data_IF_563269192127
#
_entry.id   IF_563269192127
#
_cell.length_a   1.000
_cell.length_b   1.000
_cell.length_c   1.000
_cell.angle_alpha   90.00
_cell.angle_beta   90.00
_cell.angle_gamma   90.00
#
_symmetry.space_group_name_H-M   'P 1'
#
loop_
_entity.id
_entity.type
_entity.pdbx_description
1 polymer ?
#
# COMPACT_ATOMS: atom_id res chain seq x y z
N UNK A 1 9.57 7.18 -20.59
CA UNK A 1 8.99 6.94 -19.08
C UNK A 1 8.83 8.58 -18.01
N UNK A 2 7.65 8.90 -17.62
CA UNK A 2 8.11 9.69 -16.74
C UNK A 2 8.85 9.43 -15.45
N UNK A 3 9.85 10.67 -14.87
CA UNK A 3 10.90 9.98 -13.71
C UNK A 3 9.85 9.68 -12.81
N UNK A 4 10.27 8.63 -11.66
CA UNK A 4 9.83 8.80 -10.76
C UNK A 4 9.32 9.93 -9.78
N UNK A 5 10.28 11.05 -9.79
CA UNK A 5 10.23 12.22 -9.46
C UNK A 5 8.89 12.69 -9.15
N UNK A 6 8.12 13.35 -10.81
CA UNK A 6 7.29 13.64 -11.09
C UNK A 6 6.41 12.95 -10.92
N UNK A 7 6.37 11.81 -11.16
CA UNK A 7 5.08 10.72 -10.71
C UNK A 7 4.90 11.14 -9.10
N UNK A 8 5.54 10.97 -8.03
CA UNK A 8 5.39 11.34 -6.65
C UNK A 8 4.47 12.87 -6.28
N UNK A 9 5.45 13.59 -7.16
CA UNK A 9 4.29 14.93 -7.37
C UNK A 9 2.88 14.80 -7.91
N UNK A 10 2.40 13.87 -9.07
CA UNK A 10 1.55 13.52 -9.34
C UNK A 10 0.36 12.95 -8.44
N UNK A 11 0.79 12.56 -7.54
CA UNK A 11 0.28 11.35 -6.41
C UNK A 11 0.16 12.00 -4.87
N UNK A 12 1.22 12.92 -4.48
CA UNK A 12 1.53 13.20 -3.31
C UNK A 12 0.04 13.30 -2.71
N UNK A 13 -0.74 14.59 -2.82
CA UNK A 13 -2.17 14.75 -2.69
C UNK A 13 -2.70 14.20 -2.22
N UNK A 14 -3.41 13.32 -3.04
CA UNK A 14 -4.39 11.76 -3.08
C UNK A 14 -3.63 10.95 -1.83
N UNK A 15 -2.76 11.15 -2.05
CA UNK A 15 -1.93 10.10 -1.00
C UNK A 15 -2.00 10.27 -0.07
N UNK A 16 -1.93 11.36 0.27
CA UNK A 16 -1.56 12.16 1.69
C UNK A 16 -3.47 12.13 2.26
N UNK A 17 -4.14 12.87 1.29
CA UNK A 17 -5.65 13.51 1.84
C UNK A 17 -6.05 11.55 2.22
N UNK A 18 -5.73 10.33 1.33
CA UNK A 18 -6.51 9.06 1.82
C UNK A 18 -5.67 8.65 2.98
N UNK A 19 -4.56 8.84 3.85
CA UNK A 19 -4.09 8.53 4.50
C UNK A 19 -4.37 9.25 5.94
N UNK A 20 -4.72 10.62 5.91
CA UNK A 20 -4.79 11.01 6.38
C UNK A 20 -6.61 10.74 6.70
N UNK A 21 -6.95 10.82 5.80
CA UNK A 21 -8.82 9.70 5.95
C UNK A 21 -9.78 11.05 5.29
N UNK A 22 -9.23 11.96 4.94
CA UNK A 22 -10.17 13.15 3.86
C UNK A 22 -10.71 11.92 2.82
N UNK A 23 -10.16 11.00 2.07
CA UNK A 23 -10.62 10.73 1.36
C UNK A 23 -10.29 8.94 1.85
N UNK A 24 -11.38 8.03 1.65
CA UNK A 24 -11.63 6.58 1.62
C UNK A 24 -11.02 5.54 1.23
N UNK A 25 -9.86 4.74 2.07
CA UNK A 25 -9.65 3.64 0.99
C UNK A 25 -10.34 2.97 0.51
N UNK A 26 -10.11 2.12 -0.38
CA UNK A 26 -10.68 0.90 -1.05
C UNK A 26 -9.99 -0.15 -0.27
N UNK A 27 -11.11 -0.76 0.74
CA UNK A 27 -10.91 -1.78 1.87
C UNK A 27 -11.10 -3.22 1.03
N UNK A 28 -11.79 -3.19 -0.43
CA UNK A 28 -12.99 -4.43 -0.74
C UNK A 28 -11.16 -4.48 -1.48
N UNK A 29 -10.02 -4.74 -1.60
CA UNK A 29 -9.08 -5.32 -2.31
C UNK A 29 -8.42 -6.00 -1.66
N UNK A 30 -8.21 -6.99 -2.34
CA UNK A 30 -7.04 -8.30 -1.64
C UNK A 30 -5.33 -8.00 -2.21
N UNK A 31 -4.50 -7.36 -1.54
CA UNK A 31 -3.17 -7.85 -1.84
C UNK A 31 -3.21 -9.04 -2.40
N UNK A 32 -3.29 -9.74 -2.43
CA UNK A 32 -2.96 -11.26 -3.11
C UNK A 32 -4.02 -12.19 -3.23
N UNK A 33 -3.96 -13.08 -4.07
CA UNK A 33 -4.74 -13.98 -4.93
C UNK A 33 -4.53 -15.60 -4.08
N UNK A 34 -5.03 -16.01 -3.26
CA UNK A 34 -4.74 -16.67 -2.23
C UNK A 34 -4.85 -18.44 -2.82
N UNK A 35 -5.24 -18.20 -4.45
CA UNK A 35 -5.43 -19.89 -4.82
C UNK A 35 -4.10 -20.31 -5.77
N UNK A 36 -2.73 -19.04 -5.30
CA UNK A 36 -2.09 -19.32 -5.22
C UNK A 36 -1.22 -20.50 -4.14
N UNK A 37 -0.60 -21.48 -4.58
CA UNK A 37 0.21 -22.29 -3.81
C UNK A 37 1.71 -21.86 -3.66
N UNK A 38 1.63 -20.81 -3.10
CA UNK A 38 3.02 -20.35 -2.35
C UNK A 38 3.32 -20.16 -0.68
N UNK A 39 4.14 -19.48 -0.66
CA UNK A 39 4.78 -19.75 0.76
C UNK A 39 4.52 -17.99 1.13
N UNK A 40 4.23 -17.66 2.25
CA UNK A 40 3.91 -16.07 2.84
C UNK A 40 4.98 -15.30 2.52
N UNK A 41 5.96 -15.12 2.50
CA UNK A 41 7.21 -14.55 2.29
C UNK A 41 6.49 -13.98 0.71
N UNK A 42 6.55 -15.36 -0.25
CA UNK A 42 6.24 -14.77 -1.52
C UNK A 42 4.99 -13.77 -1.91
N UNK A 43 3.78 -14.23 -0.71
CA UNK A 43 3.10 -13.32 -0.68
C UNK A 43 3.00 -11.85 -0.31
N UNK A 44 3.81 -11.71 0.92
CA UNK A 44 4.12 -10.61 1.03
C UNK A 44 5.22 -10.13 -0.03
N UNK A 45 6.18 -10.37 -1.04
CA UNK A 45 6.82 -10.07 -1.85
C UNK A 45 5.35 -9.43 -3.21
N UNK A 46 4.36 -10.37 -3.93
CA UNK A 46 3.55 -10.23 -4.35
C UNK A 46 2.41 -8.65 -4.27
N UNK A 47 2.04 -9.05 -2.43
CA UNK A 47 1.23 -7.43 -2.17
C UNK A 47 2.34 -6.50 -1.96
N UNK A 48 3.19 -6.14 -2.15
CA UNK A 48 4.38 -4.98 -2.44
C UNK A 48 4.28 -4.51 -3.62
N UNK A 49 4.50 -5.09 -4.36
CA UNK A 49 4.60 -5.52 -6.27
C UNK A 49 3.39 -4.51 -6.54
N UNK A 50 1.96 -5.18 -6.23
CA UNK A 50 0.94 -4.67 -6.40
C UNK A 50 0.55 -3.49 -5.81
N UNK A 51 0.88 -3.18 -4.84
CA UNK A 51 0.76 -1.69 -3.78
C UNK A 51 1.80 -0.50 -5.06
N UNK A 52 3.19 -1.49 -5.23
CA UNK A 52 3.80 -0.45 -6.11
C UNK A 52 3.08 -0.17 -7.61
N UNK A 53 2.05 -0.97 -8.26
CA UNK A 53 1.80 -0.87 -9.26
C UNK A 53 0.88 0.24 -9.42
N UNK A 54 -0.49 0.42 -7.91
CA UNK A 54 -1.06 0.60 -7.91
C UNK A 54 -1.01 2.78 -8.03
N UNK A 55 -0.19 2.06 -6.93
CA UNK A 55 0.71 3.87 -6.78
C UNK A 55 1.42 4.23 -8.26
N UNK A 56 1.77 3.36 -8.86
CA UNK A 56 2.00 4.20 -10.25
C UNK A 56 1.20 4.25 -11.14
N UNK A 57 0.19 3.91 -11.08
CA UNK A 57 -0.95 3.79 -12.16
C UNK A 57 -2.21 5.14 -11.61
N UNK A 58 -1.78 5.32 -10.42
CA UNK A 58 -2.55 6.58 -9.91
C UNK A 58 -3.92 5.92 -9.19
N UNK A 59 -3.76 4.80 -8.35
CA UNK A 59 -4.89 4.15 -8.04
C UNK A 59 -4.63 4.37 -6.36
N UNK A 60 -4.61 5.14 -5.90
CA UNK A 60 -4.33 5.56 -4.71
C UNK A 60 -5.34 4.80 -3.49
N UNK A 61 -6.61 5.24 -3.57
CA UNK A 61 -7.49 4.38 -2.58
C UNK A 61 -6.94 2.81 -2.49
N UNK A 62 -6.93 2.10 -3.80
CA UNK A 62 -6.88 0.57 -4.09
C UNK A 62 -5.34 0.30 -3.41
N UNK A 63 -4.14 1.35 -3.43
CA UNK A 63 -2.87 1.13 -2.97
C UNK A 63 -2.83 1.71 -1.36
N UNK A 64 -3.01 1.92 -0.82
CA UNK A 64 -3.61 1.81 0.40
C UNK A 64 -4.30 1.21 1.10
N UNK A 65 -5.77 1.03 0.57
CA UNK A 65 -6.66 -0.28 1.00
C UNK A 65 -5.71 -1.58 0.71
N UNK A 66 -4.96 -1.88 -0.39
CA UNK A 66 -4.31 -3.35 -0.50
C UNK A 66 -3.04 -3.08 0.72
N UNK A 67 -2.41 -1.84 0.84
CA UNK A 67 -1.52 -1.86 2.47
C UNK A 67 -1.87 -2.10 3.72
N UNK A 68 -3.37 -1.30 3.90
CA UNK A 68 -3.85 -1.92 5.14
C UNK A 68 -4.51 -3.32 5.12
N UNK A 69 -4.81 -4.04 4.49
CA UNK A 69 -4.96 -5.31 4.15
C UNK A 69 -3.93 -6.22 4.58
N UNK A 70 -3.08 -5.54 3.87
CA UNK A 70 -1.61 -6.85 4.12
C UNK A 70 -1.29 -6.98 5.62
N UNK A 71 -1.20 -5.57 6.56
CA UNK A 71 -0.60 -5.34 7.86
C UNK A 71 -1.91 -6.52 8.46
N UNK A 72 -3.56 -6.53 8.07
CA UNK A 72 -4.60 -7.54 9.07
C UNK A 72 -4.04 -9.00 8.97
N UNK A 73 -3.60 -9.22 7.25
CA UNK A 73 -2.99 -10.46 6.82
C UNK A 73 -1.72 -10.79 7.86
N UNK A 74 -0.73 -10.10 7.75
CA UNK A 74 0.73 -10.19 8.28
C UNK A 74 0.71 -8.95 9.55
N UNK A 75 0.18 -9.31 10.87
CA UNK A 75 0.26 -8.13 11.93
C UNK A 75 1.52 -8.38 12.51
N UNK A 76 2.73 -9.14 12.63
CA UNK A 76 3.87 -9.64 12.44
C UNK A 76 4.85 -8.14 12.51
N UNK A 77 5.79 -7.70 13.13
CA UNK A 77 6.65 -6.97 12.93
C UNK A 77 7.52 -7.13 11.83
N UNK A 78 7.17 -6.78 10.07
CA UNK A 78 8.00 -7.28 9.11
C UNK A 78 7.83 -5.81 8.10
N UNK A 79 7.73 -6.52 7.40
CA UNK A 79 7.53 -5.81 5.85
C UNK A 79 6.14 -5.15 5.84
N UNK A 80 5.08 -4.63 6.20
CA UNK A 80 4.20 -3.63 6.38
C UNK A 80 4.47 -3.20 7.52
N UNK A 81 4.97 -2.79 8.69
CA UNK A 81 5.16 -1.96 9.81
C UNK A 81 4.04 -2.21 10.74
N UNK A 82 4.02 -1.91 12.01
CA UNK A 82 3.09 -2.09 12.92
C UNK A 82 1.92 -1.48 12.53
N UNK A 83 0.57 -1.22 14.06
CA UNK A 83 -0.13 -0.07 14.28
C UNK A 83 0.88 0.94 14.43
N UNK A 84 0.67 2.00 13.36
CA UNK A 84 1.43 3.66 13.49
C UNK A 84 0.96 4.17 14.78
N UNK A 85 1.60 4.56 15.06
CA UNK A 85 1.40 5.86 16.44
C UNK A 85 0.96 7.17 15.80
N UNK A 86 1.29 7.45 14.29
CA UNK A 86 1.14 8.35 13.18
C UNK A 86 0.94 8.21 11.50
N UNK A 87 0.31 9.05 11.32
CA UNK A 87 0.39 8.98 9.93
C UNK A 87 1.75 9.48 9.23
N UNK A 88 2.34 10.38 9.74
CA UNK A 88 3.57 10.28 9.51
C UNK A 88 4.51 9.02 9.55
N UNK A 89 4.50 7.57 9.99
CA UNK A 89 4.87 6.57 10.04
C UNK A 89 4.25 5.88 9.50
N UNK A 90 3.13 6.29 9.03
CA UNK A 90 2.52 5.41 7.71
C UNK A 90 3.16 5.86 6.83
N UNK A 91 3.84 6.86 6.52
CA UNK A 91 3.86 7.70 4.64
C UNK A 91 5.38 7.23 4.76
N UNK A 92 6.26 6.57 5.90
CA UNK A 92 7.38 5.96 5.35
C UNK A 92 7.31 4.66 4.76
N UNK A 93 6.28 3.86 4.68
CA UNK A 93 5.98 2.80 4.51
C UNK A 93 5.63 2.70 2.92
N UNK A 94 5.52 3.82 2.29
CA UNK A 94 5.29 3.81 0.64
C UNK A 94 6.37 4.29 -0.42
N UNK A 95 6.89 5.28 0.47
CA UNK A 95 8.64 6.04 -0.27
C UNK A 95 9.30 4.58 -0.20
#
# INVERSE_FOLDING_TARGET
MKGIANMWMEIAEELSDTLIGEINPNLDVSPINMLLKVDDEQFKEFALLQIQVALRTGRIQDAVGMFRNSRILWPETGTFGNDFDSIEEECYYYI
#
